data_IF_203800368358
#
_entry.id   IF_203800368358
#
_cell.length_a   1.000
_cell.length_b   1.000
_cell.length_c   1.000
_cell.angle_alpha   90.00
_cell.angle_beta   90.00
_cell.angle_gamma   90.00
#
_symmetry.space_group_name_H-M   'P 1'
#
loop_
_entity.id
_entity.type
_entity.pdbx_description
1 polymer ?
#
# COMPACT_ATOMS: atom_id res chain seq x y z
N UNK A 1 -5.53 -18.03 0.17
CA UNK A 1 -4.81 -17.81 2.16
C UNK A 1 -5.21 -16.72 2.62
N UNK A 2 -5.26 -16.58 3.97
CA UNK A 2 -5.66 -15.11 4.49
C UNK A 2 -4.95 -14.05 3.89
N UNK A 3 -4.15 -13.90 3.23
CA UNK A 3 -3.56 -12.85 2.77
C UNK A 3 -4.36 -12.36 1.42
N UNK A 4 -4.70 -13.38 0.61
CA UNK A 4 -5.48 -12.98 -0.74
C UNK A 4 -7.16 -12.46 -0.04
N UNK A 5 -7.90 -13.06 0.68
CA UNK A 5 -8.81 -12.42 0.94
C UNK A 5 -8.86 -11.37 1.39
N UNK A 6 -7.88 -10.79 2.21
CA UNK A 6 -7.54 -9.38 2.71
C UNK A 6 -7.27 -8.78 1.99
N UNK A 7 -6.45 -9.03 0.64
CA UNK A 7 -6.60 -8.10 -0.82
C UNK A 7 -7.83 -7.82 -1.27
N UNK A 8 -9.04 -8.74 -1.66
CA UNK A 8 -9.82 -9.10 -1.96
C UNK A 8 -10.78 -7.90 -1.25
N UNK A 9 -10.95 -7.95 0.45
CA UNK A 9 -11.59 -6.74 0.64
C UNK A 9 -10.95 -5.31 0.51
N UNK A 10 -9.90 -5.30 0.28
CA UNK A 10 -9.22 -3.92 0.67
C UNK A 10 -9.62 -3.38 -0.91
N UNK A 11 -9.02 -4.27 -1.82
CA UNK A 11 -9.72 -4.10 -3.47
C UNK A 11 -11.01 -3.62 -3.45
N UNK A 12 -11.61 -4.50 -2.55
CA UNK A 12 -13.62 -3.82 -2.66
C UNK A 12 -13.96 -2.27 -2.22
N UNK A 13 -12.88 -2.53 -1.11
CA UNK A 13 -12.96 -0.71 -0.26
C UNK A 13 -12.48 0.42 -1.24
N UNK A 14 -11.37 0.13 -1.73
CA UNK A 14 -10.72 1.25 -2.87
C UNK A 14 -11.52 1.52 -3.92
N UNK A 15 -12.18 0.05 -4.54
CA UNK A 15 -13.58 0.27 -5.43
C UNK A 15 -14.57 1.04 -5.49
N UNK A 16 -15.35 0.77 -4.05
CA UNK A 16 -16.26 1.45 -3.60
C UNK A 16 -16.01 2.60 -2.75
N UNK A 17 -15.43 3.02 -2.04
CA UNK A 17 -15.35 4.45 -1.03
C UNK A 17 -14.67 5.29 -1.77
N UNK A 18 -14.84 5.75 -2.87
CA UNK A 18 -13.72 6.40 -3.32
C UNK A 18 -13.78 8.06 -3.01
N UNK A 19 -14.20 8.18 -1.93
CA UNK A 19 -14.58 9.68 -1.40
C UNK A 19 -13.69 9.88 -0.04
N UNK A 20 -13.70 8.25 0.79
CA UNK A 20 -13.17 8.41 1.77
C UNK A 20 -11.68 8.20 2.11
N UNK A 21 -11.25 9.47 1.97
CA UNK A 21 -9.65 9.47 1.42
C UNK A 21 -8.81 8.89 2.60
N UNK A 22 -9.18 9.00 4.02
CA UNK A 22 -8.24 8.21 4.85
C UNK A 22 -8.11 6.81 4.74
N UNK A 23 -9.71 6.11 4.93
CA UNK A 23 -9.52 4.91 4.75
C UNK A 23 -8.75 4.56 3.48
N UNK A 24 -8.91 4.80 2.53
CA UNK A 24 -8.36 4.34 1.12
C UNK A 24 -7.03 4.94 1.58
N UNK A 25 -6.07 5.95 2.03
CA UNK A 25 -4.78 5.88 2.14
C UNK A 25 -4.51 4.16 3.14
N UNK A 26 -5.06 3.62 4.51
CA UNK A 26 -4.73 2.82 5.13
C UNK A 26 -5.02 1.49 4.11
N UNK A 27 -5.92 1.44 3.17
CA UNK A 27 -6.36 0.20 2.30
C UNK A 27 -4.83 -0.05 1.32
N UNK A 28 -4.42 1.26 0.59
CA UNK A 28 -3.53 1.12 -0.05
C UNK A 28 -2.16 0.03 1.02
N UNK A 29 -1.76 0.76 2.27
CA UNK A 29 -1.00 0.94 2.89
C UNK A 29 -1.15 -1.01 3.61
N UNK A 30 -2.17 -1.53 3.72
CA UNK A 30 -2.61 -2.51 3.98
C UNK A 30 -2.57 -3.92 2.81
N UNK A 31 -2.66 -3.12 1.43
CA UNK A 31 -2.31 -4.05 0.45
C UNK A 31 -0.70 -4.07 0.31
N UNK A 32 0.03 -3.17 0.26
CA UNK A 32 1.69 -2.75 0.20
C UNK A 32 2.09 -3.98 0.86
N UNK A 33 1.71 -4.21 2.45
CA UNK A 33 2.13 -5.09 3.71
C UNK A 33 1.87 -6.37 3.45
N UNK A 34 0.50 -6.60 2.82
CA UNK A 34 0.54 -8.19 2.02
C UNK A 34 1.10 -8.55 1.13
N UNK A 35 2.02 -7.13 -0.03
CA UNK A 35 2.67 -8.03 -1.04
C UNK A 35 3.82 -8.23 -0.80
N UNK A 36 4.31 -7.33 0.20
CA UNK A 36 5.93 -7.74 1.34
C UNK A 36 5.59 -8.82 1.85
N UNK A 37 4.41 -9.29 2.72
CA UNK A 37 4.46 -10.54 3.00
C UNK A 37 4.44 -12.10 1.99
N UNK A 38 4.17 -11.68 0.83
CA UNK A 38 4.35 -12.59 -0.14
C UNK A 38 5.50 -12.42 -0.87
N UNK A 39 6.41 -11.42 -0.49
CA UNK A 39 7.87 -11.42 -1.38
C UNK A 39 7.57 -10.59 -2.36
N UNK A 40 6.06 -9.85 -2.43
CA UNK A 40 6.21 -9.15 -4.19
C UNK A 40 6.67 -7.45 -3.98
N UNK A 41 7.77 -7.27 -3.92
CA UNK A 41 8.11 -5.87 -3.41
C UNK A 41 7.85 -5.01 -4.68
N UNK A 42 7.33 -5.14 -5.41
CA UNK A 42 7.11 -4.36 -7.14
C UNK A 42 5.69 -4.16 -6.23
N UNK A 43 4.36 -4.78 -6.38
CA UNK A 43 2.82 -4.87 -6.01
C UNK A 43 3.40 -4.07 -4.27
N UNK A 44 3.97 -4.19 -3.95
CA UNK A 44 4.22 -3.61 -2.30
C UNK A 44 4.38 -1.85 -2.89
N UNK A 45 5.61 -1.89 -3.46
CA UNK A 45 6.08 -0.41 -3.96
C UNK A 45 5.35 0.49 -4.43
N UNK A 46 4.47 -0.11 -5.96
CA UNK A 46 3.28 0.55 -6.59
C UNK A 46 2.07 0.69 -5.48
N UNK A 47 1.69 -0.22 -4.48
CA UNK A 47 1.05 0.26 -3.08
C UNK A 47 1.28 1.27 -2.49
N UNK A 48 2.77 1.48 -2.15
CA UNK A 48 3.20 2.71 -1.28
C UNK A 48 3.20 4.36 -2.33
N UNK A 49 3.53 4.34 -3.46
CA UNK A 49 3.79 4.78 -4.26
C UNK A 49 2.27 5.78 -4.64
N UNK A 50 1.06 4.81 -4.38
CA UNK A 50 0.25 5.44 -5.06
C UNK A 50 -0.51 6.24 -3.70
N UNK A 51 -0.56 5.94 -2.35
CA UNK A 51 -0.29 6.43 -1.57
C UNK A 51 0.34 7.96 -1.26
N UNK A 52 1.82 7.79 -1.74
CA UNK A 52 2.66 9.13 -1.87
C UNK A 52 2.05 10.26 -3.02
N UNK A 53 1.17 9.76 -4.11
CA UNK A 53 0.57 10.30 -5.07
C UNK A 53 -0.45 11.11 -4.32
N UNK A 54 -1.51 9.84 -4.10
CA UNK A 54 -2.81 10.29 -4.42
C UNK A 54 -3.52 10.83 -2.71
N UNK A 55 -2.87 10.50 -1.52
CA UNK A 55 -3.17 10.89 -0.59
C UNK A 55 -1.93 11.40 0.64
N UNK A 56 -1.12 11.69 0.11
CA UNK A 56 0.14 12.80 0.19
C UNK A 56 -0.09 13.27 1.93
N UNK A 57 -0.73 13.87 2.24
CA UNK A 57 -1.19 14.59 3.51
C UNK A 57 -1.79 13.62 4.28
N UNK A 58 -1.68 12.48 4.45
CA UNK A 58 -2.07 11.31 5.60
C UNK A 58 -0.66 10.90 5.97
N UNK A 59 -1.10 10.62 7.20
CA UNK A 59 -0.43 9.85 8.53
C UNK A 59 0.30 8.55 7.47
N UNK A 60 -0.26 7.93 7.27
CA UNK A 60 0.14 6.68 6.17
C UNK A 60 0.58 7.00 4.37
N UNK A 61 0.37 8.50 4.27
CA UNK A 61 2.09 8.96 3.35
C UNK A 61 3.34 8.96 4.26
N UNK A 62 3.29 9.06 5.24
CA UNK A 62 4.65 9.00 6.26
C UNK A 62 5.13 7.95 6.10
N UNK A 63 4.26 6.76 6.47
CA UNK A 63 4.52 5.58 6.90
C UNK A 63 5.22 4.43 5.68
N UNK A 64 4.32 4.96 4.43
CA UNK A 64 4.37 4.74 2.79
C UNK A 64 5.95 5.12 2.65
N UNK A 65 5.76 6.25 2.74
CA UNK A 65 7.85 6.91 2.84
C UNK A 65 8.53 6.40 3.51
N UNK A 66 8.49 5.92 4.59
CA UNK A 66 9.51 4.95 5.31
C UNK A 66 9.58 3.47 4.62
N UNK A 67 8.20 2.46 4.15
CA UNK A 67 8.57 1.60 3.50
C UNK A 67 9.22 1.72 2.03
N UNK A 68 8.56 2.83 1.57
CA UNK A 68 9.55 2.89 0.25
C UNK A 68 10.86 3.02 0.41
N UNK A 69 11.62 4.18 1.36
CA UNK A 69 13.24 4.32 1.65
C UNK A 69 13.32 3.11 2.52
N UNK A 70 12.83 1.83 2.95
CA UNK A 70 13.66 0.55 3.43
C UNK A 70 13.65 -0.13 1.64
N UNK A 71 12.62 -0.64 1.35
CA UNK A 71 12.51 -1.67 0.71
C UNK A 71 13.86 -0.87 -0.91
N UNK A 72 13.69 0.36 -0.94
CA UNK A 72 14.93 0.56 -2.26
C UNK A 72 16.34 0.84 -1.25
N UNK A 73 16.71 0.61 -0.02
CA UNK A 73 17.93 0.49 0.55
C UNK A 73 18.34 -1.00 0.97
N UNK A 74 16.95 -2.00 0.47
CA UNK A 74 17.34 -3.15 0.47
C UNK A 74 17.36 -4.00 -1.26
N UNK A 75 17.54 -2.98 -2.08
CA UNK A 75 17.52 -3.15 -3.57
C UNK A 75 16.50 -3.57 -4.24
N UNK A 76 15.06 -3.95 -3.36
CA UNK A 76 13.90 -4.43 -4.41
C UNK A 76 13.09 -3.68 -5.21
N UNK A 77 13.56 -2.71 -5.77
CA UNK A 77 13.24 -1.65 -6.74
C UNK A 77 13.74 -1.71 -8.02
N UNK A 78 14.55 -3.31 -8.36
CA UNK A 78 15.38 -3.34 -9.34
C UNK A 78 14.32 -4.91 -10.39
#
# INVERSE_FOLDING_TARGET
>A
GKADVALEHYTTIITQYKEDTPNLSHAYFSIGRLNEAKSDWKAALESYNKILSDFSNTDWALLAKDRVVFLKAQGYDK
#
